data_IF_701388675987
#
_entry.id   IF_701388675987
#
_cell.length_a   1.000
_cell.length_b   1.000
_cell.length_c   1.000
_cell.angle_alpha   90.00
_cell.angle_beta   90.00
_cell.angle_gamma   90.00
#
_symmetry.space_group_name_H-M   'P 1'
#
loop_
_entity.id
_entity.type
_entity.pdbx_description
1 polymer ?
#
# COMPACT_ATOMS: atom_id res chain seq x y z
N UNK A 1 -1.16 18.55 2.26
CA UNK A 1 -0.57 17.83 1.05
C UNK A 1 -2.15 16.70 1.14
N UNK A 2 -2.85 16.72 0.07
CA UNK A 2 -4.19 16.05 -0.20
C UNK A 2 -3.31 14.20 -0.16
N UNK A 3 -3.85 13.29 0.36
CA UNK A 3 -3.75 12.12 0.26
C UNK A 3 -4.08 11.74 -1.55
N UNK A 4 -3.01 10.71 -1.91
CA UNK A 4 -3.71 10.00 -3.21
C UNK A 4 -4.08 8.80 -2.99
N UNK A 5 -5.04 8.16 -3.87
CA UNK A 5 -4.99 7.14 -3.94
C UNK A 5 -4.56 6.02 -4.14
N UNK A 6 -4.65 4.26 -3.45
CA UNK A 6 -3.21 3.42 -3.95
C UNK A 6 -2.97 3.43 -5.82
N UNK A 7 -3.98 3.59 -6.29
CA UNK A 7 -3.73 3.47 -7.74
C UNK A 7 -2.60 4.59 -8.33
N UNK A 8 -1.58 5.46 -7.26
CA UNK A 8 -0.47 5.81 -7.42
C UNK A 8 0.44 5.10 -7.04
N UNK A 9 0.59 3.82 -6.19
CA UNK A 9 1.53 3.27 -6.34
C UNK A 9 1.28 1.56 -7.24
N UNK A 10 0.47 1.56 -8.28
CA UNK A 10 0.31 0.33 -8.80
C UNK A 10 1.45 0.14 -9.65
N UNK A 11 2.27 0.83 -10.20
CA UNK A 11 3.35 0.13 -10.43
C UNK A 11 4.40 -0.39 -10.18
N UNK A 12 4.82 0.71 -8.50
CA UNK A 12 5.76 0.03 -7.86
C UNK A 12 5.14 -1.30 -7.13
N UNK A 13 4.08 -2.00 -7.06
CA UNK A 13 3.45 -2.57 -6.33
C UNK A 13 3.77 -3.72 -7.35
N UNK A 14 3.51 -3.32 -8.67
CA UNK A 14 3.40 -4.02 -9.87
C UNK A 14 5.01 -4.98 -10.25
N UNK A 15 6.06 -3.82 -10.22
CA UNK A 15 7.46 -4.28 -10.12
C UNK A 15 7.80 -5.44 -8.99
N UNK A 16 7.48 -5.18 -7.38
CA UNK A 16 7.36 -5.74 -6.34
C UNK A 16 6.74 -7.35 -6.56
N UNK A 17 5.53 -7.13 -7.23
CA UNK A 17 4.80 -8.55 -6.88
C UNK A 17 5.09 -9.21 -8.11
N UNK A 18 5.14 -8.27 -9.71
CA UNK A 18 4.65 -9.15 -10.73
C UNK A 18 3.46 -9.74 -10.84
N UNK A 19 2.67 -9.07 -10.88
CA UNK A 19 1.25 -8.72 -10.94
C UNK A 19 0.52 -7.27 -10.39
N UNK A 20 -0.64 -7.08 -11.07
CA UNK A 20 -1.50 -5.93 -10.85
C UNK A 20 -1.84 -6.67 -8.96
N UNK A 21 -1.51 -5.15 -8.38
CA UNK A 21 -2.04 -5.61 -7.16
C UNK A 21 -3.25 -4.51 -6.49
N UNK A 22 -3.37 -3.56 -7.35
CA UNK A 22 -4.52 -2.51 -6.79
C UNK A 22 -5.81 -3.21 -6.83
N UNK A 23 -6.12 -4.37 -7.50
CA UNK A 23 -7.53 -4.77 -7.13
C UNK A 23 -7.24 -5.88 -5.58
N UNK A 24 -5.74 -6.00 -5.53
CA UNK A 24 -5.89 -7.07 -4.26
C UNK A 24 -6.69 -6.69 -2.91
N UNK A 25 -6.82 -7.61 -2.59
CA UNK A 25 -7.84 -7.32 -0.39
C UNK A 25 -6.68 -7.04 0.14
N UNK A 26 -6.40 -5.96 1.05
CA UNK A 26 -5.58 -5.48 2.04
C UNK A 26 -6.32 -5.57 3.11
N UNK A 27 -5.91 -6.08 4.63
CA UNK A 27 -7.18 -6.29 5.96
C UNK A 27 -6.39 -5.49 7.04
N UNK A 28 -6.00 -4.48 7.42
CA UNK A 28 -5.90 -3.65 8.09
C UNK A 28 -6.03 -4.14 9.17
N UNK A 29 -4.97 -4.69 9.61
CA UNK A 29 -3.95 -4.83 10.92
C UNK A 29 -4.77 -4.43 12.43
N UNK A 30 -4.94 -2.89 12.26
CA UNK A 30 -5.03 -2.24 13.54
C UNK A 30 -6.66 -2.20 13.38
N UNK A 31 -7.68 -1.83 12.76
CA UNK A 31 -9.16 -1.92 12.69
C UNK A 31 -10.21 -3.30 12.33
N UNK A 32 -9.64 -3.87 11.50
CA UNK A 32 -10.06 -4.88 10.76
C UNK A 32 -10.31 -5.01 9.26
N UNK A 33 -10.77 -3.41 8.98
CA UNK A 33 -10.96 -3.04 7.72
C UNK A 33 -10.39 -3.69 6.39
N UNK A 34 -11.21 -4.54 5.80
CA UNK A 34 -10.56 -4.95 4.27
C UNK A 34 -10.94 -4.14 3.17
N UNK A 35 -10.26 -3.94 2.59
CA UNK A 35 -10.59 -2.57 1.21
C UNK A 35 -9.38 -3.45 -0.04
N UNK A 36 -9.59 -2.70 -1.29
CA UNK A 36 -8.52 -3.23 -2.06
C UNK A 36 -7.81 -2.14 -1.91
N UNK A 37 -6.35 -2.56 -2.30
CA UNK A 37 -5.28 -1.36 -2.42
C UNK A 37 -5.44 -0.44 -2.51
N UNK A 38 -5.90 -0.35 -4.16
CA UNK A 38 -6.42 1.14 -4.79
C UNK A 38 -7.33 2.14 -4.08
N UNK A 39 -7.97 1.72 -2.81
CA UNK A 39 -8.65 2.13 -2.50
C UNK A 39 -7.76 2.95 -0.63
N UNK A 40 -6.97 2.64 -0.54
CA UNK A 40 -5.69 3.08 0.61
C UNK A 40 -5.21 4.78 -0.08
N UNK A 41 -5.42 5.30 1.15
CA UNK A 41 -4.51 6.52 0.65
C UNK A 41 -3.57 6.55 1.26
N UNK A 42 -2.57 7.16 0.20
CA UNK A 42 -0.90 7.07 0.14
C UNK A 42 -0.77 8.66 0.06
N UNK A 43 0.53 8.98 0.68
CA UNK A 43 1.16 9.94 0.85
C UNK A 43 3.15 9.59 0.68
N UNK A 44 3.26 10.54 -0.55
CA UNK A 44 4.69 11.03 -1.06
C UNK A 44 5.58 11.28 -0.45
N UNK A 45 6.70 11.04 0.35
CA UNK A 45 7.69 11.18 0.99
C UNK A 45 8.62 11.36 0.62
N UNK A 46 9.37 11.97 -0.27
CA UNK A 46 10.81 11.71 -0.73
C UNK A 46 10.72 10.13 -1.13
N UNK A 47 11.94 10.06 -0.90
CA UNK A 47 12.23 8.35 -1.53
C UNK A 47 11.29 7.74 -0.77
N UNK A 48 10.31 7.84 0.41
CA UNK A 48 9.84 7.08 1.21
C UNK A 48 7.47 7.44 0.17
N UNK A 49 6.98 6.14 0.35
CA UNK A 49 5.34 6.15 -0.04
C UNK A 49 4.98 5.16 1.40
N UNK A 50 3.71 6.43 2.19
CA UNK A 50 3.29 5.84 2.92
C UNK A 50 2.20 5.23 2.61
N UNK A 51 1.25 4.32 2.88
CA UNK A 51 -0.03 3.92 2.95
C UNK A 51 -0.61 3.71 3.98
N UNK A 52 -1.38 4.35 4.11
CA UNK A 52 -2.84 4.30 5.22
C UNK A 52 -4.37 3.71 5.09
N UNK A 53 -5.05 3.04 5.77
CA UNK A 53 -5.97 2.76 6.02
C UNK A 53 -6.64 4.07 6.18
N UNK A 54 -8.07 4.05 4.83
CA UNK A 54 -9.09 5.11 4.77
C UNK A 54 -9.86 4.79 6.10
N UNK A 55 -9.94 4.20 6.54
CA UNK A 55 -10.88 4.39 7.82
C UNK A 55 -9.73 4.89 9.45
N UNK A 56 -8.97 4.00 9.64
CA UNK A 56 -8.10 4.34 11.14
C UNK A 56 -6.90 5.02 10.61
N UNK A 57 -6.48 5.42 9.74
CA UNK A 57 -5.28 6.22 9.40
C UNK A 57 -3.99 6.18 9.79
N UNK A 58 -4.51 4.57 10.19
CA UNK A 58 -3.11 3.75 10.73
C UNK A 58 -2.10 3.67 9.41
N UNK A 59 -1.12 3.74 9.51
CA UNK A 59 0.16 3.23 8.37
C UNK A 59 -0.05 1.42 8.34
N UNK A 60 -0.45 1.23 7.38
CA UNK A 60 -0.79 -0.39 6.99
C UNK A 60 0.33 -0.68 5.39
N UNK A 61 1.15 0.10 4.97
CA UNK A 61 2.12 0.14 4.20
C UNK A 61 3.34 1.29 3.93
N UNK A 62 4.76 0.83 4.04
CA UNK A 62 5.10 1.74 3.64
C UNK A 62 6.39 1.23 2.66
N UNK A 63 6.73 2.07 1.77
CA UNK A 63 7.73 1.41 0.45
C UNK A 63 8.77 2.46 0.91
N UNK A 64 9.68 2.19 0.35
CA UNK A 64 11.36 3.05 0.00
C UNK A 64 11.80 2.56 -1.38
N UNK A 65 12.11 3.34 -2.25
CA UNK A 65 12.86 3.29 -2.95
C UNK A 65 14.55 3.79 -2.84
N UNK A 66 15.82 3.18 -2.87
CA UNK A 66 16.75 3.58 -2.59
C UNK A 66 17.81 2.67 -3.78
N UNK A 67 18.81 2.96 -4.25
CA UNK A 67 19.65 2.80 -5.09
C UNK A 67 19.43 1.40 -5.99
N UNK A 68 18.17 1.58 -6.49
CA UNK A 68 17.29 0.68 -7.56
C UNK A 68 16.93 -0.52 -6.44
N UNK A 69 16.57 -0.36 -5.40
CA UNK A 69 16.14 -1.14 -4.21
C UNK A 69 14.34 -1.09 -3.83
N UNK A 70 13.87 -1.62 -4.58
CA UNK A 70 12.63 -0.94 -3.22
C UNK A 70 12.12 -2.02 -1.92
N UNK A 71 12.04 -1.31 -0.56
CA UNK A 71 12.01 -1.93 0.46
C UNK A 71 10.54 -2.05 0.74
N UNK A 72 9.95 -3.16 1.13
CA UNK A 72 8.28 -2.83 1.54
C UNK A 72 7.91 -3.12 2.90
N UNK A 73 7.42 -2.49 3.81
CA UNK A 73 7.26 -3.05 5.00
C UNK A 73 5.52 -2.82 4.71
N UNK A 74 5.23 -4.43 4.96
CA UNK A 74 3.51 -4.02 5.09
C UNK A 74 3.12 -4.60 6.65
N UNK A 75 4.17 -4.20 7.74
CA UNK A 75 3.48 -4.81 9.25
C UNK A 75 2.10 -4.10 9.65
N UNK A 76 1.98 -3.53 8.93
CA UNK A 76 0.22 -2.92 9.11
C UNK A 76 -0.82 -3.73 8.52
N UNK A 77 -0.63 -4.64 7.57
CA UNK A 77 -1.11 -5.48 7.21
C UNK A 77 -1.45 -6.83 7.73
N UNK A 78 -3.14 -7.26 8.12
CA UNK A 78 -3.29 -8.09 8.51
C UNK A 78 -3.52 -9.86 7.83
N UNK A 79 -3.94 -8.97 7.02
CA UNK A 79 -3.39 -9.99 5.18
C UNK A 79 -3.68 -9.27 4.16
N UNK A 80 -3.14 -9.72 3.10
CA UNK A 80 -2.93 -9.55 1.58
C UNK A 80 -3.59 -10.31 0.95
N UNK A 81 -4.42 -10.37 -0.08
CA UNK A 81 -5.30 -11.53 -1.02
C UNK A 81 -5.00 -11.16 -2.46
N UNK A 82 -4.01 -10.89 -3.62
CA UNK A 82 -4.86 -10.83 -4.92
C UNK A 82 -5.59 -10.83 -5.68
N UNK A 83 -6.05 -10.36 -6.21
CA UNK A 83 -7.13 -11.22 -7.08
C UNK A 83 -7.29 -12.03 -7.63
N UNK A 84 -8.00 -12.78 -7.94
CA UNK A 84 -7.88 -13.48 -9.25
C UNK A 84 -8.45 -13.15 -10.58
#
# INVERSE_FOLDING_TARGET
>A
MDALDGNAIAGTLFAVFGQEMTTATAGCASCGEARCVGELRVYLRGPGTVARCPRCDNVVMVLVEAHGVTCVDMSGLAALQPAR
#
